data_IF_180016881069
#
_entry.id   IF_180016881069
#
_cell.length_a   1.000
_cell.length_b   1.000
_cell.length_c   1.000
_cell.angle_alpha   90.00
_cell.angle_beta   90.00
_cell.angle_gamma   90.00
#
_symmetry.space_group_name_H-M   'P 1'
#
loop_
_entity.id
_entity.type
_entity.pdbx_description
1 polymer ?
#
# COMPACT_ATOMS: atom_id res chain seq x y z
N UNK A 1 13.18 -23.52 19.64
CA UNK A 1 15.03 -22.83 19.51
C UNK A 1 15.23 -23.37 17.89
N UNK A 2 15.21 -24.45 17.73
CA UNK A 2 16.11 -24.26 16.34
C UNK A 2 15.24 -24.31 14.54
N UNK A 3 14.01 -24.51 14.98
CA UNK A 3 13.21 -24.24 13.85
C UNK A 3 13.19 -22.26 13.64
N UNK A 4 13.11 -21.29 14.62
CA UNK A 4 13.30 -20.24 14.65
C UNK A 4 14.69 -19.93 14.60
N UNK A 5 15.84 -20.51 14.56
CA UNK A 5 16.69 -19.80 13.73
C UNK A 5 16.83 -20.50 12.74
N UNK A 6 16.13 -21.42 12.04
CA UNK A 6 16.22 -21.39 10.22
C UNK A 6 14.53 -20.85 9.78
N UNK A 7 13.75 -20.13 10.14
CA UNK A 7 13.39 -19.24 9.77
C UNK A 7 13.77 -18.05 9.91
N UNK A 8 14.61 -17.25 10.84
CA UNK A 8 15.57 -16.19 10.61
C UNK A 8 16.08 -15.74 9.79
N UNK A 9 17.41 -16.95 9.39
CA UNK A 9 18.38 -16.86 7.98
C UNK A 9 17.82 -17.10 7.08
N UNK A 10 16.31 -17.81 6.97
CA UNK A 10 15.36 -17.52 5.80
C UNK A 10 15.31 -16.08 5.56
N UNK A 11 14.68 -16.03 6.51
CA UNK A 11 14.46 -14.40 6.66
C UNK A 11 15.58 -13.25 6.06
N UNK A 12 16.98 -13.52 6.58
CA UNK A 12 17.97 -12.93 5.99
C UNK A 12 18.65 -13.23 4.41
N UNK A 13 18.63 -13.91 4.16
CA UNK A 13 18.88 -14.37 2.91
C UNK A 13 17.66 -13.92 1.93
N UNK A 14 16.52 -13.66 2.46
CA UNK A 14 14.96 -12.91 1.28
C UNK A 14 15.76 -11.85 1.28
N UNK A 15 15.95 -11.00 2.62
CA UNK A 15 16.08 -9.51 2.65
C UNK A 15 17.54 -9.07 1.52
N UNK A 16 18.07 -9.83 1.35
CA UNK A 16 19.34 -9.83 0.95
C UNK A 16 18.84 -9.84 -0.67
N UNK A 17 17.98 -9.58 -1.40
CA UNK A 17 17.30 -9.88 -2.17
C UNK A 17 16.54 -8.20 -2.74
N UNK A 18 17.39 -7.41 -3.32
CA UNK A 18 17.28 -5.91 -3.57
C UNK A 18 15.73 -5.33 -3.78
N UNK A 19 15.11 -6.38 -4.85
CA UNK A 19 13.33 -6.12 -5.50
C UNK A 19 12.52 -6.76 -4.25
N UNK A 20 12.53 -7.25 -3.48
CA UNK A 20 11.92 -7.68 -1.96
C UNK A 20 12.36 -6.74 -0.91
N UNK A 21 13.78 -6.28 -0.58
CA UNK A 21 13.54 -5.41 0.19
C UNK A 21 12.63 -3.89 0.04
N UNK A 22 12.77 -3.68 -1.93
CA UNK A 22 12.22 -2.57 -1.99
C UNK A 22 10.88 -2.49 -1.84
N UNK A 23 9.63 -3.66 -2.39
CA UNK A 23 8.65 -4.43 -1.71
C UNK A 23 8.61 -4.32 -0.22
N UNK A 24 9.19 -4.79 0.55
CA UNK A 24 9.36 -5.09 1.87
C UNK A 24 9.19 -3.55 2.57
N UNK A 25 10.20 -2.69 2.31
CA UNK A 25 10.30 -1.10 2.70
C UNK A 25 9.15 -0.39 2.18
N UNK A 26 8.61 -0.33 1.01
CA UNK A 26 7.64 0.39 0.24
C UNK A 26 6.31 0.00 0.56
N UNK A 27 5.89 -1.61 1.12
CA UNK A 27 5.06 -1.86 1.81
C UNK A 27 4.46 -1.65 2.96
N UNK A 28 5.69 -1.26 3.78
CA UNK A 28 5.40 -1.22 5.22
C UNK A 28 5.54 0.25 5.45
N UNK A 29 6.03 0.94 4.28
CA UNK A 29 5.82 2.39 4.15
C UNK A 29 4.20 3.07 3.42
N UNK A 30 3.39 2.06 2.97
CA UNK A 30 2.61 1.89 2.49
C UNK A 30 1.24 2.02 3.32
N UNK A 31 1.51 1.09 4.29
CA UNK A 31 0.42 0.81 5.54
C UNK A 31 -0.09 1.65 6.37
N UNK A 32 1.41 2.90 6.42
CA UNK A 32 0.79 4.50 7.14
C UNK A 32 -0.32 5.10 6.71
N UNK A 33 -0.44 5.75 5.61
CA UNK A 33 -1.43 6.37 4.56
C UNK A 33 -3.08 5.59 5.16
N UNK A 34 -3.31 3.80 5.06
CA UNK A 34 -4.39 3.23 5.28
C UNK A 34 -4.55 3.72 6.66
N UNK A 35 -3.57 3.53 7.41
CA UNK A 35 -3.82 3.56 9.01
C UNK A 35 -4.51 5.39 9.15
N UNK A 36 -3.42 6.04 8.72
CA UNK A 36 -3.90 7.56 8.74
C UNK A 36 -5.11 8.14 7.84
N UNK A 37 -5.80 7.42 7.24
CA UNK A 37 -7.55 7.29 6.27
C UNK A 37 -8.42 6.63 7.63
N UNK A 38 -8.06 6.02 8.66
CA UNK A 38 -8.88 6.16 9.38
C UNK A 38 -9.26 6.79 10.17
N UNK A 39 -9.19 7.97 10.09
CA UNK A 39 -9.59 9.62 10.70
C UNK A 39 -10.76 9.51 9.32
N UNK A 40 -10.73 9.17 8.41
CA UNK A 40 -11.21 9.66 7.93
C UNK A 40 -12.97 10.11 7.63
N UNK A 41 -13.67 8.90 8.82
CA UNK A 41 -15.07 9.47 9.35
C UNK A 41 -15.09 10.26 10.23
N UNK A 42 -14.15 10.73 10.88
CA UNK A 42 -14.46 12.06 11.97
C UNK A 42 -14.12 13.26 11.15
N UNK A 43 -13.18 12.92 9.56
CA UNK A 43 -13.12 14.35 8.99
C UNK A 43 -14.62 14.67 8.60
N UNK A 44 -14.90 13.27 7.91
CA UNK A 44 -16.84 13.67 7.60
C UNK A 44 -17.61 14.08 8.05
N UNK A 45 -17.66 14.00 9.41
CA UNK A 45 -18.33 14.13 10.48
C UNK A 45 -17.67 16.07 10.86
N UNK A 46 -16.79 16.26 11.20
CA UNK A 46 -16.04 17.67 11.52
C UNK A 46 -16.61 18.46 9.90
N UNK A 47 -16.41 18.20 8.33
CA UNK A 47 -17.18 18.14 7.19
C UNK A 47 -18.69 18.82 7.26
N UNK A 48 -19.69 18.00 8.96
CA UNK A 48 -21.07 18.18 8.90
C UNK A 48 -21.56 17.45 8.74
N UNK A 49 -21.45 15.79 8.13
CA UNK A 49 -22.28 15.01 7.74
C UNK A 49 -22.62 14.67 8.80
N UNK A 50 -23.76 13.74 8.56
CA UNK A 50 -24.01 12.61 10.24
C UNK A 50 -23.69 11.40 9.83
N UNK A 51 -23.60 10.80 11.13
CA UNK A 51 -22.89 9.50 11.18
C UNK A 51 -23.11 8.68 10.17
N UNK A 52 -24.16 8.20 9.95
CA UNK A 52 -25.19 7.52 8.76
C UNK A 52 -24.88 7.61 7.80
N UNK A 53 -24.44 9.15 7.09
CA UNK A 53 -23.74 9.73 5.67
C UNK A 53 -22.40 9.37 6.09
N UNK A 54 -21.51 9.26 6.59
CA UNK A 54 -20.53 9.48 6.85
C UNK A 54 -20.33 7.88 6.55
N UNK A 55 -20.76 7.13 7.74
CA UNK A 55 -20.47 5.39 7.36
C UNK A 55 -20.77 5.37 6.31
N UNK A 56 -21.92 5.45 5.13
CA UNK A 56 -22.41 5.30 4.05
C UNK A 56 -21.32 5.95 2.96
N UNK A 57 -20.55 6.36 2.97
CA UNK A 57 -19.59 7.45 1.94
C UNK A 57 -18.22 6.41 1.75
N UNK A 58 -18.18 5.96 3.52
CA UNK A 58 -16.93 4.58 3.42
C UNK A 58 -17.45 3.47 3.21
N UNK A 59 -18.64 3.52 3.25
CA UNK A 59 -18.92 2.13 2.46
C UNK A 59 -18.81 1.93 0.93
N UNK A 60 -19.16 3.09 0.40
CA UNK A 60 -18.97 3.03 -0.88
C UNK A 60 -17.63 3.39 -1.62
N UNK A 61 -16.38 3.73 -0.36
CA UNK A 61 -15.16 3.46 -0.67
C UNK A 61 -14.57 2.25 -0.52
N UNK A 62 -14.90 1.31 0.74
CA UNK A 62 -15.14 -0.23 0.50
C UNK A 62 -15.84 -0.60 -0.98
N UNK A 63 -16.52 -0.63 -1.41
CA UNK A 63 -16.90 -1.05 -2.79
C UNK A 63 -15.73 -0.82 -3.78
N UNK A 64 -15.18 0.54 -3.97
CA UNK A 64 -14.08 1.24 -5.05
C UNK A 64 -12.77 -0.14 -4.33
N UNK A 65 -12.68 -0.46 -3.63
CA UNK A 65 -11.52 -1.07 -2.77
C UNK A 65 -11.64 -2.15 -3.69
N UNK A 66 -13.32 -2.76 -3.51
CA UNK A 66 -12.85 -4.43 -3.96
C UNK A 66 -12.96 -4.40 -5.44
N UNK A 67 -13.91 -3.14 -6.32
CA UNK A 67 -13.22 -3.26 -7.42
C UNK A 67 -11.91 -2.92 -8.08
N UNK A 68 -11.43 -2.10 -7.14
CA UNK A 68 -10.10 -1.17 -7.61
C UNK A 68 -9.04 -2.33 -7.05
N UNK A 69 -9.33 -3.41 -6.25
CA UNK A 69 -8.22 -4.67 -6.06
C UNK A 69 -8.58 -5.77 -7.43
N UNK A 70 -9.18 -6.03 -7.65
CA UNK A 70 -10.01 -6.97 -8.62
C UNK A 70 -9.22 -6.03 -10.43
N UNK A 71 -9.40 -4.53 -10.48
CA UNK A 71 -8.84 -3.60 -11.39
C UNK A 71 -7.27 -3.80 -11.49
N UNK A 72 -7.13 -3.95 -10.06
CA UNK A 72 -5.07 -3.63 -10.29
C UNK A 72 -5.04 -5.45 -10.21
N UNK A 73 -5.35 -6.18 -10.16
CA UNK A 73 -5.07 -7.38 -10.47
C UNK A 73 -4.91 -7.88 -12.12
N UNK A 74 -6.10 -7.73 -12.53
CA UNK A 74 -5.96 -7.51 -14.27
C UNK A 74 -5.27 -6.63 -15.01
N UNK A 75 -5.01 -5.23 -14.99
CA UNK A 75 -3.68 -4.35 -15.08
C UNK A 75 -2.64 -4.82 -14.74
N UNK A 76 -2.65 -5.33 -13.53
CA UNK A 76 -1.23 -5.89 -13.62
C UNK A 76 -0.52 -7.09 -14.18
N UNK A 77 -1.14 -8.12 -14.67
CA UNK A 77 -1.12 -9.02 -15.54
C UNK A 77 -1.12 -8.51 -16.46
N UNK A 78 -1.66 -7.92 -17.37
CA UNK A 78 -1.78 -6.97 -18.53
C UNK A 78 -0.90 -6.37 -18.74
N UNK A 79 0.08 -5.13 -18.04
CA UNK A 79 1.24 -4.99 -18.14
C UNK A 79 2.67 -5.55 -18.22
N UNK A 80 2.20 -6.83 -17.23
CA UNK A 80 3.26 -7.65 -17.11
C UNK A 80 3.33 -8.86 -18.10
N UNK A 81 2.59 -9.02 -19.27
CA UNK A 81 2.32 -9.37 -20.70
C UNK A 81 3.30 -8.76 -21.42
N UNK A 82 2.95 -7.79 -21.08
CA UNK A 82 3.41 -6.37 -22.72
C UNK A 82 4.65 -6.08 -22.45
N UNK A 83 5.19 -5.42 -20.85
CA UNK A 83 6.22 -5.28 -20.48
C UNK A 83 6.79 -6.45 -19.26
N UNK A 84 7.48 -7.41 -19.55
CA UNK A 84 7.77 -8.84 -18.51
C UNK A 84 8.36 -7.57 -17.11
N UNK A 85 9.81 -7.13 -17.33
CA UNK A 85 10.54 -6.58 -16.61
C UNK A 85 10.29 -5.33 -15.75
N UNK A 86 8.87 -4.38 -16.57
CA UNK A 86 8.58 -3.31 -15.84
C UNK A 86 7.54 -2.60 -15.92
N UNK A 87 6.56 -3.42 -16.34
CA UNK A 87 5.21 -3.37 -16.43
C UNK A 87 4.26 -3.22 -14.97
N UNK A 88 4.81 -4.52 -14.12
CA UNK A 88 3.95 -4.32 -12.89
C UNK A 88 4.47 -3.14 -11.96
N UNK A 89 5.85 -2.53 -11.74
CA UNK A 89 6.02 -1.32 -11.43
C UNK A 89 5.65 -0.07 -11.84
N UNK A 90 5.32 -0.12 -13.03
CA UNK A 90 4.64 0.86 -13.65
C UNK A 90 2.69 0.91 -13.03
N UNK A 91 2.34 -0.20 -13.16
CA UNK A 91 1.13 -0.48 -12.33
C UNK A 91 0.66 0.17 -11.30
N UNK A 92 1.91 -0.07 -10.12
CA UNK A 92 2.18 0.53 -8.80
C UNK A 92 2.12 2.21 -8.82
N UNK A 93 3.30 2.45 -10.07
CA UNK A 93 3.52 4.13 -9.78
C UNK A 93 2.20 5.01 -10.27
N UNK A 94 1.44 4.37 -11.37
CA UNK A 94 0.09 4.91 -11.95
C UNK A 94 -0.88 4.85 -10.96
N UNK A 95 -1.05 3.94 -10.16
CA UNK A 95 -1.98 3.83 -8.80
C UNK A 95 -1.91 4.60 -8.00
N UNK A 96 -0.64 4.86 -7.61
CA UNK A 96 0.18 5.88 -6.52
C UNK A 96 -0.51 7.30 -6.81
N UNK A 97 0.15 7.11 -8.27
CA UNK A 97 -0.05 8.99 -9.29
C UNK A 97 -1.63 8.81 -9.14
N UNK A 98 -2.71 8.43 -9.68
CA UNK A 98 -3.55 8.27 -9.83
C UNK A 98 -4.28 8.35 -8.56
N UNK A 99 -4.28 7.69 -7.72
CA UNK A 99 -5.04 7.45 -6.38
C UNK A 99 -4.67 8.95 -5.75
N UNK A 100 -4.00 9.60 -5.68
CA UNK A 100 -3.08 10.76 -4.79
C UNK A 100 -4.25 11.77 -5.37
N UNK A 101 -4.66 11.88 -6.29
CA UNK A 101 -5.51 12.96 -6.87
C UNK A 101 -6.65 13.18 -6.45
N UNK A 102 -7.75 11.91 -6.30
CA UNK A 102 -9.03 12.46 -5.97
C UNK A 102 -8.66 12.85 -4.60
N UNK A 103 -7.96 11.75 -4.06
CA UNK A 103 -8.34 12.12 -2.42
C UNK A 103 -7.29 13.39 -1.82
N UNK A 104 -6.30 13.79 -2.71
CA UNK A 104 -6.18 15.26 -2.23
C UNK A 104 -7.28 16.27 -2.93
N UNK A 105 -8.21 15.91 -3.35
CA UNK A 105 -9.34 16.96 -3.93
C UNK A 105 -10.41 16.77 -2.19
N UNK A 106 -10.85 15.15 -2.35
CA UNK A 106 -11.44 14.99 -0.86
C UNK A 106 -10.49 16.07 0.50
N UNK A 107 -9.65 16.48 0.38
CA UNK A 107 -8.84 16.23 2.00
C UNK A 107 -8.69 18.20 1.73
N UNK A 108 -8.81 18.81 0.80
CA UNK A 108 -8.26 20.37 0.41
C UNK A 108 -9.66 20.76 -0.71
N UNK A 109 -9.88 20.43 -1.55
CA UNK A 109 -11.14 21.35 -2.11
C UNK A 109 -12.94 20.48 -2.09
N UNK A 110 -12.85 20.15 -1.18
CA UNK A 110 -14.15 19.77 -1.00
C UNK A 110 -14.73 20.96 -0.31
N UNK A 111 -16.44 21.30 -0.92
CA UNK A 111 -16.99 22.20 -0.34
C UNK A 111 -17.96 22.37 1.27
N UNK A 112 -17.79 22.56 2.06
CA UNK A 112 -18.25 22.44 3.44
C UNK A 112 -19.89 22.56 3.65
N UNK A 113 -20.32 22.80 2.48
CA UNK A 113 -22.13 22.78 2.32
C UNK A 113 -22.90 20.96 1.87
N UNK A 114 -23.96 20.84 2.61
CA UNK A 114 -24.57 19.27 2.21
C UNK A 114 -24.46 19.42 0.75
N UNK A 115 -24.78 20.40 -0.04
CA UNK A 115 -24.81 19.62 -1.51
C UNK A 115 -23.84 18.78 -2.23
N UNK A 116 -22.93 18.14 -1.55
CA UNK A 116 -21.11 17.43 -2.12
C UNK A 116 -21.63 16.26 -1.55
N UNK A 117 -22.29 15.03 -1.49
CA UNK A 117 -22.18 13.82 -0.98
C UNK A 117 -22.20 13.25 -2.15
N UNK A 118 -23.00 13.02 -3.00
CA UNK A 118 -22.81 12.39 -4.51
C UNK A 118 -20.96 12.82 -5.21
N UNK A 119 -20.71 13.68 -5.22
CA UNK A 119 -19.51 14.03 -5.95
C UNK A 119 -18.26 13.59 -4.55
N UNK A 120 -18.43 13.59 -3.34
CA UNK A 120 -17.79 12.80 -2.52
C UNK A 120 -17.63 11.29 -2.67
N UNK A 121 -18.73 10.61 -2.49
CA UNK A 121 -19.14 9.45 -2.93
C UNK A 121 -18.14 9.29 -4.16
N UNK A 122 -18.31 9.39 -5.35
CA UNK A 122 -17.38 9.80 -6.43
C UNK A 122 -16.26 9.76 -6.20
N UNK A 123 -15.75 10.81 -5.64
CA UNK A 123 -14.38 10.96 -5.49
C UNK A 123 -13.96 9.90 -4.16
N UNK A 124 -14.38 9.41 -3.36
CA UNK A 124 -13.67 8.32 -2.39
C UNK A 124 -13.85 6.75 -3.04
N UNK A 125 -14.89 6.68 -3.91
CA UNK A 125 -14.81 5.66 -4.34
C UNK A 125 -13.57 5.26 -5.87
N UNK A 126 -13.77 6.71 -6.95
CA UNK A 126 -12.33 6.50 -7.71
C UNK A 126 -11.12 6.86 -6.91
N UNK A 127 -11.09 7.26 -5.81
CA UNK A 127 -9.63 7.17 -4.76
C UNK A 127 -9.63 5.56 -4.75
N UNK A 128 -10.34 5.15 -4.36
CA UNK A 128 -10.12 3.50 -3.52
C UNK A 128 -10.60 2.41 -5.40
N UNK A 129 -10.87 3.02 -6.04
CA UNK A 129 -10.15 2.42 -7.62
C UNK A 129 -9.92 2.45 -7.85
N UNK A 130 -8.60 3.66 -7.71
CA UNK A 130 -7.23 3.55 -8.54
C UNK A 130 -6.28 3.34 -7.54
N UNK A 131 -6.27 3.66 -6.10
CA UNK A 131 -5.08 3.58 -5.79
C UNK A 131 -5.18 1.89 -4.60
N UNK A 132 -5.69 1.11 -5.10
CA UNK A 132 -5.94 -0.48 -4.65
C UNK A 132 -5.55 -1.30 -5.55
N UNK A 133 -4.27 -0.86 -6.55
CA UNK A 133 -3.53 -1.58 -7.61
C UNK A 133 -2.29 -2.20 -7.02
N UNK A 134 -1.71 -1.55 -6.26
CA UNK A 134 -0.24 -2.51 -5.69
C UNK A 134 -0.31 -3.53 -5.49
N UNK A 135 -0.82 -3.72 -4.23
CA UNK A 135 -0.63 -5.09 -3.87
C UNK A 135 -1.39 -6.22 -4.50
N UNK A 136 -2.63 -6.32 -5.32
CA UNK A 136 -2.47 -7.14 -6.28
C UNK A 136 -2.07 -7.56 -7.23
N UNK A 137 -1.84 -6.32 -7.85
CA UNK A 137 -1.02 -6.09 -9.48
C UNK A 137 0.81 -6.28 -9.31
N UNK A 138 0.95 -6.00 -8.41
CA UNK A 138 2.22 -5.59 -8.72
C UNK A 138 3.31 -6.23 -7.30
N UNK A 139 2.90 -6.52 -5.99
CA UNK A 139 3.58 -7.35 -4.60
C UNK A 139 3.46 -8.73 -4.40
N UNK A 140 2.13 -9.08 -4.56
CA UNK A 140 2.04 -10.45 -4.92
C UNK A 140 2.46 -11.39 -5.94
N UNK A 141 2.41 -10.96 -7.04
CA UNK A 141 3.09 -11.23 -7.89
C UNK A 141 4.61 -11.74 -8.03
N UNK A 142 5.16 -10.01 -8.02
CA UNK A 142 6.70 -10.37 -7.96
C UNK A 142 7.42 -10.88 -6.64
N UNK A 143 6.44 -11.14 -5.46
CA UNK A 143 7.05 -12.31 -4.44
C UNK A 143 6.60 -13.73 -4.68
N UNK A 144 5.82 -13.96 -5.46
CA UNK A 144 5.27 -15.39 -5.97
C UNK A 144 6.08 -15.66 -7.19
N UNK A 145 6.93 -14.68 -8.01
CA UNK A 145 8.30 -14.95 -8.84
C UNK A 145 9.34 -15.23 -8.08
N UNK A 146 10.16 -14.11 -7.29
CA UNK A 146 11.08 -14.16 -6.95
C UNK A 146 11.34 -15.24 -5.46
N UNK A 147 9.92 -15.93 -4.46
CA UNK A 147 10.44 -16.63 -3.74
C UNK A 147 9.74 -18.04 -3.74
N UNK A 148 10.25 -18.88 -3.45
CA UNK A 148 9.92 -20.55 -3.25
C UNK A 148 8.42 -20.53 -2.96
N UNK A 149 7.95 -21.65 -3.15
CA UNK A 149 6.52 -22.23 -3.00
C UNK A 149 6.29 -22.27 -1.46
N UNK A 150 7.58 -23.17 -0.95
CA UNK A 150 6.94 -23.70 0.38
C UNK A 150 7.02 -22.12 0.73
N UNK A 151 7.96 -21.25 1.23
CA UNK A 151 8.31 -19.92 1.84
C UNK A 151 7.17 -19.18 2.02
N UNK A 152 6.88 -18.72 0.51
CA UNK A 152 6.06 -17.58 0.06
C UNK A 152 4.50 -17.16 1.05
N UNK A 153 4.19 -18.56 1.78
CA UNK A 153 3.16 -17.97 2.90
C UNK A 153 3.99 -17.26 4.13
N UNK A 154 5.33 -18.07 4.59
CA UNK A 154 5.32 -17.36 5.91
C UNK A 154 6.22 -16.12 5.23
N UNK A 155 6.77 -15.94 4.38
CA UNK A 155 7.47 -14.51 4.01
C UNK A 155 6.18 -13.24 4.19
N UNK A 156 5.06 -13.88 3.09
CA UNK A 156 4.07 -12.55 3.26
C UNK A 156 3.60 -12.44 4.77
N UNK A 157 3.19 -13.76 5.78
CA UNK A 157 2.89 -13.44 7.28
C UNK A 157 3.77 -12.25 7.68
N UNK A 158 5.26 -12.65 7.71
CA UNK A 158 5.81 -11.81 8.22
C UNK A 158 5.94 -10.30 7.86
N UNK A 159 6.17 -10.78 6.38
CA UNK A 159 5.26 -9.03 6.28
C UNK A 159 4.60 -8.06 6.19
N UNK A 160 3.48 -9.27 6.59
CA UNK A 160 2.20 -8.39 6.42
C UNK A 160 1.66 -8.05 8.20
N UNK A 161 2.75 -9.03 9.52
CA UNK A 161 2.59 -8.04 10.88
C UNK A 161 3.66 -7.20 10.73
N UNK A 162 4.64 -7.22 10.20
CA UNK A 162 5.44 -5.55 10.28
C UNK A 162 5.04 -4.83 10.11
N UNK A 163 4.33 -4.57 8.66
CA UNK A 163 3.60 -3.82 7.78
C UNK A 163 2.25 -3.03 8.66
N UNK A 164 1.82 -3.89 9.18
CA UNK A 164 0.51 -3.55 10.01
C UNK A 164 0.58 -3.02 11.20
N UNK A 165 1.76 -3.42 11.94
CA UNK A 165 2.26 -3.10 13.09
C UNK A 165 3.11 -1.74 13.24
N UNK A 166 3.40 -1.51 11.99
CA UNK A 166 4.36 -0.34 11.63
C UNK A 166 3.04 0.57 11.09
N UNK A 167 2.23 0.31 10.48
CA UNK A 167 1.15 1.06 10.52
C UNK A 167 0.31 1.47 11.49
N UNK A 168 -0.02 0.80 12.27
CA UNK A 168 -0.60 0.84 13.52
C UNK A 168 -0.06 1.89 14.58
N UNK A 169 1.77 1.54 14.88
CA UNK A 169 2.23 2.39 15.74
C UNK A 169 2.79 4.01 15.01
N UNK A 170 2.62 4.02 13.83
CA UNK A 170 2.96 5.58 13.26
C UNK A 170 1.90 5.84 12.81
N UNK A 171 0.53 5.42 12.12
CA UNK A 171 0.03 6.03 11.53
C UNK A 171 -1.14 7.13 11.70
N UNK A 172 -2.15 6.27 13.20
CA UNK A 172 -3.02 6.91 14.32
C UNK A 172 -1.97 7.75 15.08
N UNK A 173 -1.27 7.65 15.88
CA UNK A 173 -0.51 8.50 16.95
C UNK A 173 0.16 9.56 16.01
N UNK A 174 0.63 9.37 14.84
CA UNK A 174 1.50 10.82 14.37
C UNK A 174 0.46 11.78 13.46
N UNK A 175 -0.82 11.12 13.14
CA UNK A 175 -2.20 12.27 12.21
C UNK A 175 -2.41 12.63 13.12
N UNK A 176 -2.56 12.04 14.76
CA UNK A 176 -3.15 12.72 15.69
C UNK A 176 -2.79 13.92 16.03
N UNK A 177 -1.34 13.72 16.58
CA UNK A 177 -0.14 14.61 16.71
C UNK A 177 -0.58 16.02 15.65
N UNK A 178 -0.10 15.26 14.54
CA UNK A 178 0.20 16.71 13.29
C UNK A 178 -1.24 17.27 13.43
N UNK A 179 -2.36 16.46 14.02
CA UNK A 179 -3.78 17.21 13.44
C UNK A 179 -3.74 18.16 15.14
N UNK A 180 -3.20 18.07 15.69
CA UNK A 180 -3.42 18.97 17.21
C UNK A 180 -2.30 20.29 16.66
N UNK A 181 -0.99 19.81 15.94
CA UNK A 181 0.08 20.67 15.76
C UNK A 181 -0.80 21.55 14.85
N UNK A 182 -1.37 21.47 13.61
CA UNK A 182 -1.79 22.18 12.88
C UNK A 182 -3.15 22.77 13.20
N UNK A 183 -3.80 22.85 14.31
CA UNK A 183 -4.86 23.52 15.08
C UNK A 183 -6.07 22.91 15.67
N UNK A 184 -6.15 21.16 15.40
CA UNK A 184 -7.10 20.45 15.86
C UNK A 184 -7.79 20.62 17.19
N UNK A 185 -8.32 21.31 16.98
CA UNK A 185 -9.22 21.16 18.79
C UNK A 185 -10.13 19.92 19.61
N UNK A 186 -9.61 19.09 20.16
CA UNK A 186 -10.64 17.60 20.22
C UNK A 186 -11.88 18.10 21.30
N UNK A 187 -13.30 17.75 21.01
CA UNK A 187 -14.45 18.02 21.24
C UNK A 187 -15.41 19.26 20.87
N UNK A 188 -14.31 20.03 20.01
CA UNK A 188 -14.96 21.58 19.75
C UNK A 188 -15.39 20.93 18.26
N UNK A 189 -16.47 21.35 17.86
CA UNK A 189 -16.92 21.68 16.53
C UNK A 189 -16.79 23.40 16.12
N UNK A 190 -14.88 23.23 16.33
CA UNK A 190 -14.29 24.77 15.30
C UNK A 190 -14.55 24.62 13.90
N UNK A 191 -15.10 25.74 12.90
CA UNK A 191 -15.07 25.68 11.56
C UNK A 191 -13.67 24.52 11.05
N UNK A 192 -12.69 25.27 11.61
CA UNK A 192 -11.17 25.22 11.48
C UNK A 192 -10.58 23.52 11.45
N UNK A 193 -11.56 22.96 12.25
CA UNK A 193 -11.31 21.17 12.72
C UNK A 193 -11.06 20.41 11.57
N UNK A 194 -12.28 20.71 10.54
CA UNK A 194 -12.16 19.58 9.21
C UNK A 194 -10.57 19.65 8.59
N UNK A 195 -10.27 20.91 8.51
CA UNK A 195 -9.16 21.59 7.57
C UNK A 195 -7.77 21.36 8.37
N UNK A 196 -7.64 21.60 9.50
CA UNK A 196 -6.62 20.96 10.50
C UNK A 196 -6.37 19.46 10.04
N UNK A 197 -7.81 18.51 10.47
CA UNK A 197 -7.02 17.00 10.13
C UNK A 197 -7.19 16.72 8.90
N UNK A 198 -7.82 17.24 7.92
CA UNK A 198 -7.28 16.85 6.47
C UNK A 198 -5.96 17.26 6.08
N UNK A 199 -5.35 18.18 6.88
CA UNK A 199 -4.01 19.09 6.33
C UNK A 199 -2.93 17.54 7.11
N UNK A 200 -3.43 17.25 8.22
CA UNK A 200 -2.18 16.01 8.79
C UNK A 200 -2.65 14.88 7.99
N UNK A 201 -4.00 14.41 7.62
CA UNK A 201 -4.35 13.19 6.80
C UNK A 201 -3.30 13.02 5.55
N UNK A 202 -3.68 14.55 4.91
CA UNK A 202 -2.69 14.25 3.62
C UNK A 202 -1.48 14.67 3.92
N UNK A 203 -0.34 15.41 4.74
CA UNK A 203 0.39 14.63 4.83
C UNK A 203 1.38 13.73 5.50
N UNK A 204 0.12 12.81 6.14
CA UNK A 204 0.47 11.11 6.48
C UNK A 204 -0.14 10.25 5.68
N UNK A 205 -0.22 10.89 4.15
CA UNK A 205 -0.31 9.86 3.22
C UNK A 205 0.36 10.33 1.89
N UNK A 206 0.58 11.58 1.61
CA UNK A 206 1.44 11.82 0.33
C UNK A 206 2.60 11.67 0.67
N UNK A 207 3.50 12.04 1.84
CA UNK A 207 4.54 11.96 2.19
C UNK A 207 5.10 10.08 2.15
N UNK A 208 4.37 8.99 2.79
CA UNK A 208 4.30 8.03 2.46
C UNK A 208 4.66 7.55 0.93
N UNK A 209 3.73 7.98 0.43
CA UNK A 209 3.40 7.27 -1.01
C UNK A 209 4.10 8.16 -2.37
N UNK A 210 5.12 8.93 -1.70
CA UNK A 210 5.63 10.00 -2.33
C UNK A 210 7.19 8.80 -2.21
N UNK A 211 7.49 7.98 -1.10
CA UNK A 211 8.33 6.86 -0.68
C UNK A 211 8.05 5.61 -1.19
N UNK A 212 6.91 5.38 -1.62
CA UNK A 212 6.10 4.07 -2.49
C UNK A 212 6.50 4.07 -3.93
N UNK A 213 6.47 5.59 -4.02
CA UNK A 213 6.49 5.72 -5.36
C UNK A 213 8.44 5.38 -5.66
N UNK A 214 8.79 6.44 -5.33
CA UNK A 214 10.31 5.99 -4.84
C UNK A 214 11.13 4.11 -5.18
N UNK A 215 10.34 3.69 -4.38
CA UNK A 215 10.45 1.92 -4.09
C UNK A 215 10.05 1.32 -5.33
N UNK A 216 8.90 1.76 -5.74
CA UNK A 216 8.73 0.79 -7.28
C UNK A 216 9.87 1.65 -8.26
N UNK A 217 10.06 2.95 -8.13
CA UNK A 217 10.97 3.47 -9.32
C UNK A 217 12.47 2.20 -8.97
N UNK A 218 12.37 2.32 -7.91
CA UNK A 218 13.95 1.39 -7.60
C UNK A 218 13.87 -0.08 -7.99
N UNK A 219 12.41 -0.93 -8.46
CA UNK A 219 11.99 -1.72 -8.48
C UNK A 219 12.12 -2.20 -10.33
N UNK A 220 12.36 -1.01 -11.32
CA UNK A 220 12.51 -0.88 -12.52
C UNK A 220 14.16 -1.60 -12.42
N UNK A 221 14.72 -0.93 -11.55
CA UNK A 221 16.39 -1.49 -11.05
C UNK A 221 16.98 -2.97 -11.00
N UNK A 222 15.80 -3.36 -9.85
CA UNK A 222 16.54 -4.59 -8.97
C UNK A 222 15.68 -5.41 -9.67
N UNK A 223 14.45 -5.61 -10.35
CA UNK A 223 14.19 -6.48 -10.56
C UNK A 223 14.55 -7.18 -11.82
N UNK A 224 15.20 -6.65 -13.02
CA UNK A 224 15.70 -7.48 -13.76
C UNK A 224 16.52 -8.28 -13.28
N UNK A 225 17.59 -7.91 -12.96
CA UNK A 225 18.41 -8.45 -12.22
C UNK A 225 18.39 -9.75 -11.03
N UNK A 226 17.19 -9.63 -10.47
CA UNK A 226 17.06 -10.54 -9.68
C UNK A 226 16.10 -11.72 -10.69
N UNK A 227 15.38 -11.13 -11.27
CA UNK A 227 14.42 -12.18 -12.14
C UNK A 227 15.72 -13.27 -12.98
N UNK A 228 16.77 -12.81 -13.55
CA UNK A 228 18.01 -13.10 -14.11
C UNK A 228 18.85 -13.89 -13.13
N UNK A 229 18.73 -13.94 -12.11
CA UNK A 229 19.74 -14.63 -10.71
C UNK A 229 18.45 -15.97 -10.87
N UNK A 230 17.21 -15.66 -10.14
CA UNK A 230 16.09 -16.87 -10.54
C UNK A 230 16.20 -18.06 -11.44
N UNK A 231 16.28 -16.88 -13.00
CA UNK A 231 16.32 -17.76 -14.21
C UNK A 231 17.42 -18.80 -14.36
N UNK A 232 18.85 -18.43 -13.88
CA UNK A 232 20.22 -18.78 -13.55
C UNK A 232 19.75 -19.79 -12.79
N UNK A 233 19.50 -19.61 -11.41
CA UNK A 233 19.51 -20.53 -10.29
C UNK A 233 18.57 -22.30 -11.49
N UNK A 234 17.28 -21.77 -11.49
CA UNK A 234 16.47 -22.69 -12.15
C UNK A 234 16.66 -23.53 -12.92
N UNK A 235 17.54 -22.98 -14.20
CA UNK A 235 18.53 -23.49 -15.34
C UNK A 235 19.97 -24.45 -14.84
N UNK A 236 20.66 -24.10 -13.67
CA UNK A 236 21.41 -24.73 -13.44
C UNK A 236 21.13 -25.91 -12.59
N UNK A 237 20.00 -26.39 -11.67
CA UNK A 237 19.16 -27.52 -11.31
C UNK A 237 18.25 -27.32 -11.60
N UNK A 238 18.02 -28.14 -12.49
CA UNK A 238 16.56 -28.89 -13.10
C UNK A 238 15.90 -29.36 -12.47
N UNK A 239 15.25 -28.85 -11.39
CA UNK A 239 14.17 -30.00 -10.01
C UNK A 239 14.26 -29.08 -8.81
N UNK A 240 15.25 -28.01 -8.89
CA UNK A 240 14.98 -26.85 -7.56
C UNK A 240 13.74 -26.48 -8.13
N UNK A 241 12.67 -26.02 -6.95
CA UNK A 241 11.70 -24.99 -7.23
C UNK A 241 11.91 -23.89 -7.97
N UNK A 242 10.51 -23.65 -8.10
CA UNK A 242 10.80 -22.23 -8.99
C UNK A 242 10.76 -21.10 -8.11
N UNK A 243 11.97 -20.11 -7.91
CA UNK A 243 12.34 -19.30 -7.13
C UNK A 243 13.83 -19.23 -6.99
N UNK A 244 14.48 -18.11 -6.33
CA UNK A 244 15.70 -18.12 -6.02
C UNK A 244 16.15 -19.23 -4.76
N UNK A 245 17.20 -19.60 -4.98
CA UNK A 245 18.03 -21.03 -4.26
C UNK A 245 18.07 -20.73 -2.89
N UNK A 246 17.22 -20.47 -1.64
CA UNK A 246 17.70 -20.56 -0.83
C UNK A 246 18.30 -21.67 -0.50
N UNK A 247 20.21 -21.22 0.59
CA UNK A 247 20.60 -21.97 0.49
C UNK A 247 20.26 -23.14 1.99
N UNK A 248 18.63 -23.16 2.20
CA UNK A 248 18.07 -23.83 3.35
C UNK A 248 17.57 -25.10 2.65
N UNK A 249 17.23 -25.54 1.79
CA UNK A 249 16.95 -26.64 0.64
C UNK A 249 17.69 -27.75 0.95
N UNK A 250 19.04 -27.82 1.24
CA UNK A 250 19.84 -29.01 1.80
C UNK A 250 19.80 -29.53 3.46
N UNK A 251 19.01 -29.67 3.92
CA UNK A 251 19.14 -29.97 5.56
C UNK A 251 17.84 -31.48 5.91
#
# INVERSE_FOLDING_TARGET
MREIGAELEQLKEICCIPTFLALLFGGVVGCIPWSALSFLMMYLQNLGFSATSAASLLAVMSVGRICGSLLGGILGDWFASRWPLHGRALVGQMSIALGAVPLYWVLRCCPHSGSSYSLLAAALFSFSLLALWCNPGVDRPLWSELVPPDSRGKIIGWWRTVAETCGSIFGGPVVGYLSMAVGYRPKTKEPGNAESLGTAMLVCTMLPWAVCFCCYSAIHITYPKDRRMVSETSRLLPGAKDGLPLKFESG
#
